data_IF_779859397138
#
_entry.id   IF_779859397138
#
_cell.length_a   1.000
_cell.length_b   1.000
_cell.length_c   1.000
_cell.angle_alpha   90.00
_cell.angle_beta   90.00
_cell.angle_gamma   90.00
#
_symmetry.space_group_name_H-M   'P 1'
#
loop_
_entity.id
_entity.type
_entity.pdbx_description
1 polymer ?
#
# COMPACT_ATOMS: atom_id res chain seq x y z
N UNK A 1 -26.91 24.52 16.77
CA UNK A 1 -25.91 23.75 16.62
C UNK A 1 -26.20 22.35 16.29
N UNK A 2 -25.09 22.99 14.57
CA UNK A 2 -25.76 21.98 13.89
C UNK A 2 -24.41 21.28 13.31
N UNK A 3 -24.23 19.37 13.83
CA UNK A 3 -23.05 19.14 13.36
C UNK A 3 -23.00 18.43 11.85
N UNK A 4 -21.91 19.39 10.99
CA UNK A 4 -21.61 18.21 9.78
C UNK A 4 -21.78 17.10 9.59
N UNK A 5 -22.64 16.56 8.66
CA UNK A 5 -22.32 15.21 8.19
C UNK A 5 -21.46 14.66 7.53
N UNK A 6 -20.45 13.93 8.15
CA UNK A 6 -18.93 13.06 8.66
C UNK A 6 -19.47 11.79 7.02
N UNK A 7 -19.15 11.93 6.05
CA UNK A 7 -18.76 11.20 5.28
C UNK A 7 -17.30 10.19 5.62
N UNK A 8 -17.91 9.52 6.55
CA UNK A 8 -16.96 8.16 6.12
C UNK A 8 -16.73 7.32 4.87
N UNK A 9 -15.22 7.59 4.54
CA UNK A 9 -15.85 6.76 3.32
C UNK A 9 -15.79 5.22 3.95
N UNK A 10 -16.50 4.40 3.61
CA UNK A 10 -16.62 3.24 3.70
C UNK A 10 -15.77 2.42 3.29
N UNK A 11 -15.02 1.34 3.56
CA UNK A 11 -14.34 0.08 3.67
C UNK A 11 -14.48 -0.12 2.25
N UNK A 12 -13.75 -0.34 1.16
CA UNK A 12 -13.79 -1.36 0.06
C UNK A 12 -13.56 -2.62 0.64
N UNK A 13 -14.70 -3.62 0.13
CA UNK A 13 -14.70 -5.07 0.14
C UNK A 13 -13.40 -5.68 0.10
N UNK A 14 -12.63 -6.35 1.46
CA UNK A 14 -11.28 -7.01 1.50
C UNK A 14 -11.17 -7.85 0.29
N UNK A 15 -11.99 -8.11 -0.74
CA UNK A 15 -12.50 -9.31 -1.74
C UNK A 15 -11.87 -8.54 -3.22
N UNK A 16 -12.22 -7.45 -3.42
CA UNK A 16 -12.18 -6.02 -4.39
C UNK A 16 -11.13 -5.52 -4.64
N UNK A 17 -10.26 -5.69 -3.06
CA UNK A 17 -9.08 -4.62 -3.22
C UNK A 17 -7.84 -4.57 -4.17
N UNK A 18 -7.98 -3.49 -4.70
CA UNK A 18 -6.68 -3.50 -5.65
C UNK A 18 -5.13 -3.50 -5.48
N UNK A 19 -5.63 -3.17 -3.70
CA UNK A 19 -3.76 -2.82 -2.75
C UNK A 19 -2.93 -5.02 -2.41
N UNK A 20 -3.40 -5.54 -2.51
CA UNK A 20 -3.17 -6.59 -2.03
C UNK A 20 -2.18 -7.33 -2.38
N UNK A 21 -1.00 -6.98 -1.72
CA UNK A 21 0.69 -8.33 -1.88
C UNK A 21 0.02 -9.21 -1.30
N UNK A 22 0.33 -10.66 -2.51
CA UNK A 22 0.30 -12.06 -2.37
C UNK A 22 1.71 -12.31 -1.88
N UNK A 23 2.65 -13.19 -0.94
CA UNK A 23 3.19 -13.60 -0.52
C UNK A 23 3.23 -15.00 -0.21
N UNK A 24 3.11 -15.76 -1.36
CA UNK A 24 3.01 -17.26 -1.74
C UNK A 24 1.19 -17.75 -1.01
N UNK A 25 0.86 -18.34 -0.28
CA UNK A 25 -0.47 -18.40 0.77
C UNK A 25 -0.67 -17.04 1.75
N UNK A 26 0.06 -16.54 2.11
CA UNK A 26 -0.25 -15.27 2.85
C UNK A 26 -0.56 -14.04 2.30
N UNK A 27 -1.22 -12.68 2.80
CA UNK A 27 -1.58 -12.12 1.98
C UNK A 27 -1.54 -10.25 2.85
N UNK A 28 -1.06 -9.28 2.54
CA UNK A 28 -0.70 -8.22 3.31
C UNK A 28 -1.32 -6.97 2.48
N UNK A 29 -2.31 -5.95 3.47
CA UNK A 29 -2.70 -4.82 2.18
C UNK A 29 -1.53 -3.53 2.33
N UNK A 30 -1.39 -2.63 1.30
CA UNK A 30 -0.33 -2.27 1.11
C UNK A 30 -1.24 -0.78 0.96
N UNK A 31 -0.51 0.41 1.40
CA UNK A 31 -1.03 1.79 0.96
C UNK A 31 0.06 2.59 1.12
N UNK A 32 0.40 3.66 0.01
CA UNK A 32 0.80 4.30 -0.05
C UNK A 32 -0.43 5.84 0.00
N UNK A 33 0.74 7.08 0.92
CA UNK A 33 0.13 7.96 1.00
C UNK A 33 1.40 9.24 0.75
N UNK A 34 0.77 10.60 0.37
CA UNK A 34 1.42 11.81 0.04
C UNK A 34 0.71 13.20 0.81
N UNK A 35 1.25 12.90 2.18
CA UNK A 35 0.99 13.94 3.31
C UNK A 35 0.77 15.50 2.65
N UNK A 36 1.57 15.29 2.04
CA UNK A 36 2.04 17.18 2.20
C UNK A 36 1.00 17.70 0.39
N UNK A 37 0.47 16.64 -0.38
CA UNK A 37 0.06 16.76 -2.06
C UNK A 37 -1.46 16.43 -1.38
N UNK A 38 -1.78 15.28 -1.12
CA UNK A 38 -3.01 14.75 -1.29
C UNK A 38 -2.79 13.87 0.13
N UNK A 39 -3.66 14.59 1.08
CA UNK A 39 -3.03 14.48 2.66
C UNK A 39 -4.19 12.85 2.88
N UNK A 40 -5.38 12.98 2.22
CA UNK A 40 -6.64 12.20 2.25
C UNK A 40 -6.59 10.58 1.47
N UNK A 41 -6.12 11.06 0.27
CA UNK A 41 -5.93 9.79 -0.76
C UNK A 41 -4.84 9.00 -0.72
N UNK A 42 -5.32 7.90 -0.66
CA UNK A 42 -4.47 5.77 -0.66
C UNK A 42 -4.31 5.75 -2.24
N UNK A 43 -2.77 5.53 -2.20
CA UNK A 43 -2.37 5.08 -3.21
C UNK A 43 -1.96 3.14 -3.28
N UNK A 44 -2.64 2.29 -4.67
CA UNK A 44 -1.76 1.07 -4.17
C UNK A 44 -0.81 1.30 -5.21
N UNK A 45 -0.42 0.95 -6.83
CA UNK A 45 0.80 0.95 -7.32
C UNK A 45 1.47 1.92 -8.12
N UNK A 46 0.19 3.14 -8.33
CA UNK A 46 0.59 4.48 -9.43
C UNK A 46 0.47 5.28 -8.47
N UNK A 47 2.07 5.74 -7.71
CA UNK A 47 1.70 7.13 -7.48
C UNK A 47 1.99 8.54 -8.49
N UNK A 48 1.43 9.20 -8.39
CA UNK A 48 1.69 10.33 -9.26
C UNK A 48 2.38 11.00 -9.42
N UNK A 49 3.17 11.60 -8.42
CA UNK A 49 3.99 12.66 -8.07
C UNK A 49 4.83 12.08 -7.64
N UNK A 50 6.56 12.14 -7.43
CA UNK A 50 7.59 12.57 -6.73
C UNK A 50 7.46 13.33 -5.74
N UNK A 51 7.14 12.72 -4.49
CA UNK A 51 6.94 13.54 -3.12
C UNK A 51 7.21 12.79 -2.02
N UNK A 52 7.26 13.17 -1.10
CA UNK A 52 7.41 12.82 0.02
C UNK A 52 6.31 11.80 0.51
N UNK A 53 6.41 10.23 0.79
CA UNK A 53 5.80 9.46 0.74
C UNK A 53 5.81 8.51 1.68
N UNK A 54 4.63 8.02 3.08
CA UNK A 54 4.46 7.29 3.61
C UNK A 54 3.75 5.82 2.92
N UNK A 55 4.56 4.72 3.32
CA UNK A 55 3.92 3.23 2.54
C UNK A 55 3.79 2.72 4.34
N UNK A 56 2.48 1.87 4.51
CA UNK A 56 1.93 1.17 5.39
C UNK A 56 1.50 -0.16 4.81
N UNK A 57 1.85 -1.25 5.35
CA UNK A 57 2.10 -2.70 5.23
C UNK A 57 1.20 -3.02 6.76
N UNK A 58 -0.16 -3.30 6.25
CA UNK A 58 -0.76 -4.23 6.94
C UNK A 58 -1.06 -5.79 6.63
N UNK A 59 -0.79 -6.66 7.94
CA UNK A 59 -0.63 -8.24 7.76
C UNK A 59 -1.94 -8.71 7.44
N UNK A 60 -2.80 -8.88 6.78
CA UNK A 60 -4.06 -9.52 6.69
C UNK A 60 -4.06 -11.30 7.69
N UNK A 61 -2.82 -11.71 6.77
CA UNK A 61 -2.47 -13.03 7.51
C UNK A 61 -1.72 -13.08 8.33
N UNK A 62 -2.27 -13.25 9.54
CA UNK A 62 -1.66 -13.39 10.89
C UNK A 62 -0.10 -13.91 11.34
N UNK A 63 -0.18 -15.16 10.30
CA UNK A 63 1.47 -15.61 10.42
C UNK A 63 2.44 -15.27 10.00
N UNK A 64 2.12 -13.95 9.26
CA UNK A 64 2.97 -12.89 8.39
C UNK A 64 3.67 -12.28 10.09
N UNK A 65 3.16 -12.00 11.39
CA UNK A 65 3.63 -11.07 12.39
C UNK A 65 4.82 -11.81 12.74
N UNK A 66 4.55 -13.09 12.38
CA UNK A 66 5.60 -14.23 13.35
C UNK A 66 7.11 -14.44 12.50
N UNK A 67 6.80 -14.06 11.46
CA UNK A 67 7.65 -14.24 10.42
C UNK A 67 9.29 -13.25 10.19
N UNK A 68 10.34 -13.45 9.97
CA UNK A 68 11.37 -12.61 8.99
C UNK A 68 10.53 -12.35 8.23
N UNK A 69 9.89 -10.67 7.88
CA UNK A 69 9.97 -10.36 6.46
C UNK A 69 11.29 -9.09 6.04
N UNK A 70 11.16 -8.86 4.99
CA UNK A 70 12.58 -7.66 4.26
C UNK A 70 11.52 -7.08 3.37
N UNK A 71 11.79 -6.09 3.60
CA UNK A 71 10.98 -4.73 2.07
C UNK A 71 11.98 -3.78 1.93
N UNK A 72 12.12 -3.73 0.30
CA UNK A 72 12.73 -3.13 -0.43
C UNK A 72 12.37 -2.62 -1.14
N UNK A 73 12.48 -1.43 -1.99
CA UNK A 73 12.54 -0.17 -3.15
C UNK A 73 13.65 -0.50 -4.23
N UNK A 74 13.27 -1.18 -4.80
CA UNK A 74 14.29 -1.12 -5.79
C UNK A 74 14.00 -0.08 -7.56
N UNK A 75 15.00 0.56 -7.62
CA UNK A 75 14.90 1.26 -9.27
C UNK A 75 14.83 -0.10 -10.43
N UNK A 76 13.86 -0.22 -10.93
CA UNK A 76 14.10 -1.00 -12.41
C UNK A 76 14.69 -0.31 -13.42
N UNK A 77 15.99 -0.35 -13.09
CA UNK A 77 16.92 -0.16 -14.67
C UNK A 77 16.78 -0.80 -15.58
N UNK A 78 16.03 -1.93 -15.96
CA UNK A 78 16.08 -2.84 -16.94
C UNK A 78 14.63 -3.37 -17.43
N UNK A 79 13.55 -2.28 -17.23
CA UNK A 79 12.36 -2.32 -17.38
C UNK A 79 11.60 -4.28 -17.13
N UNK A 80 11.97 -4.28 -15.97
CA UNK A 80 11.63 -6.19 -15.72
C UNK A 80 10.57 -6.05 -14.75
N UNK A 81 10.50 -4.75 -14.16
CA UNK A 81 9.29 -4.94 -13.07
C UNK A 81 9.35 -5.71 -11.54
N UNK A 82 8.09 -6.54 -11.65
CA UNK A 82 8.15 -7.54 -10.34
C UNK A 82 9.33 -8.20 -9.98
N UNK A 83 10.22 -8.70 -11.31
CA UNK A 83 11.20 -9.35 -11.37
C UNK A 83 12.86 -8.89 -11.11
N UNK A 84 12.61 -7.05 -10.60
CA UNK A 84 13.72 -6.88 -10.42
C UNK A 84 14.42 -6.79 -9.12
N UNK A 85 15.32 -7.04 -9.40
CA UNK A 85 16.13 -7.39 -8.40
C UNK A 85 17.48 -6.11 -7.95
N UNK A 86 17.91 -6.21 -6.43
CA UNK A 86 19.47 -5.57 -6.10
C UNK A 86 20.26 -6.09 -7.17
N UNK A 87 21.07 -5.28 -8.19
CA UNK A 87 22.54 -5.77 -8.47
C UNK A 87 23.24 -5.65 -7.93
#
# INVERSE_FOLDING_TARGET
LFAPAVFGHGGVSVEDDVCIIKIDRYKAHFTGYLPKQRATQEFCEDIPLVAESIFVIDFISDELRNMELDFRIVRDVNSIGVTATYA
#
